data_IF_554295462983
#
_entry.id   IF_554295462983
#
_cell.length_a   1.000
_cell.length_b   1.000
_cell.length_c   1.000
_cell.angle_alpha   90.00
_cell.angle_beta   90.00
_cell.angle_gamma   90.00
#
_symmetry.space_group_name_H-M   'P 1'
#
loop_
_entity.id
_entity.type
_entity.pdbx_description
1 polymer ?
#
# COMPACT_ATOMS: atom_id res chain seq x y z
N UNK A 1 -15.05 59.99 17.60
CA UNK A 1 -16.32 60.10 17.23
C UNK A 1 -16.24 59.12 16.03
N UNK A 2 -16.46 57.65 16.38
CA UNK A 2 -16.51 57.19 15.13
C UNK A 2 -17.76 57.59 14.04
N UNK A 3 -17.45 57.43 13.04
CA UNK A 3 -18.65 57.06 11.95
C UNK A 3 -18.12 55.95 10.76
N UNK A 4 -18.25 55.06 11.30
CA UNK A 4 -18.74 54.01 10.26
C UNK A 4 -20.50 54.29 9.42
N UNK A 5 -20.13 53.99 8.24
CA UNK A 5 -21.47 53.75 7.56
C UNK A 5 -20.77 53.42 6.17
N UNK A 6 -21.20 51.75 6.21
CA UNK A 6 -22.08 51.13 5.74
C UNK A 6 -22.75 52.26 3.85
N UNK A 7 -22.15 51.65 2.95
CA UNK A 7 -22.57 50.71 1.61
C UNK A 7 -23.11 49.22 1.42
N UNK A 8 -23.92 48.94 1.71
CA UNK A 8 -25.06 48.51 0.81
C UNK A 8 -24.47 47.62 -0.46
N UNK A 9 -24.58 46.46 -0.35
CA UNK A 9 -25.26 45.19 -0.40
C UNK A 9 -26.25 45.66 -1.91
N UNK A 10 -25.90 45.14 -2.47
CA UNK A 10 -26.49 44.33 -3.44
C UNK A 10 -26.07 42.96 -4.89
N UNK A 11 -26.20 42.23 -5.06
CA UNK A 11 -25.97 40.75 -5.32
C UNK A 11 -24.88 40.56 -5.55
N UNK A 12 -25.01 38.64 -4.39
CA UNK A 12 -24.99 37.94 -5.56
C UNK A 12 -25.84 36.53 -4.89
N UNK A 13 -27.02 36.36 -5.58
CA UNK A 13 -28.21 35.43 -5.11
C UNK A 13 -27.16 34.88 -6.12
N UNK A 14 -27.47 32.90 -5.99
CA UNK A 14 -26.75 32.09 -7.05
C UNK A 14 -25.24 31.87 -6.48
N UNK A 15 -25.13 30.60 -5.48
CA UNK A 15 -25.56 29.53 -5.38
C UNK A 15 -25.76 28.36 -4.28
N UNK A 16 -27.09 28.19 -3.57
CA UNK A 16 -27.30 27.33 -2.58
C UNK A 16 -26.84 25.86 -2.72
N UNK A 17 -26.02 25.81 -1.73
CA UNK A 17 -25.78 24.49 -1.38
C UNK A 17 -25.56 24.86 0.01
N UNK A 18 -27.02 24.40 1.32
CA UNK A 18 -26.56 24.38 2.96
C UNK A 18 -26.89 23.19 2.60
N UNK A 19 -25.13 22.33 3.53
CA UNK A 19 -25.45 20.81 3.67
C UNK A 19 -25.89 20.98 5.29
N UNK A 20 -26.96 20.61 5.42
CA UNK A 20 -27.82 20.34 6.69
C UNK A 20 -27.00 19.09 7.35
N UNK A 21 -26.07 18.70 8.29
CA UNK A 21 -25.65 17.33 8.75
C UNK A 21 -27.08 17.04 9.88
N UNK A 22 -27.73 15.94 9.57
CA UNK A 22 -28.75 15.23 10.75
C UNK A 22 -28.07 14.01 10.96
N UNK A 23 -27.48 14.19 12.34
CA UNK A 23 -26.47 12.70 12.69
C UNK A 23 -28.19 12.49 12.97
N UNK A 24 -28.30 10.75 12.81
CA UNK A 24 -28.89 9.89 13.20
C UNK A 24 -28.17 8.67 13.87
N UNK A 25 -28.64 8.23 15.36
CA UNK A 25 -28.01 7.08 15.69
C UNK A 25 -28.32 5.44 15.60
N UNK A 26 -27.67 5.02 15.31
CA UNK A 26 -28.11 3.51 15.36
C UNK A 26 -27.85 2.94 16.16
N UNK A 27 -28.36 2.32 16.91
CA UNK A 27 -28.49 1.10 18.59
C UNK A 27 -27.98 -0.06 17.45
N UNK A 28 -26.31 -0.47 18.12
CA UNK A 28 -25.86 -1.98 18.08
C UNK A 28 -26.83 -2.75 18.58
N UNK A 29 -27.51 -3.82 18.11
CA UNK A 29 -28.01 -4.64 18.99
C UNK A 29 -26.99 -6.18 19.31
N UNK A 30 -26.74 -6.65 19.92
CA UNK A 30 -25.86 -7.60 20.53
C UNK A 30 -26.45 -8.69 19.91
N UNK A 31 -26.53 -10.13 19.45
CA UNK A 31 -27.16 -10.87 19.17
C UNK A 31 -26.10 -12.24 19.63
N UNK A 32 -26.46 -13.16 21.09
CA UNK A 32 -25.79 -13.85 21.63
C UNK A 32 -26.21 -15.11 21.19
N UNK A 33 -25.56 -15.62 20.13
CA UNK A 33 -25.75 -16.60 19.40
C UNK A 33 -25.57 -18.14 20.13
N UNK A 34 -26.34 -18.65 21.28
CA UNK A 34 -25.59 -19.81 21.76
C UNK A 34 -26.00 -21.16 21.43
N UNK A 35 -24.33 -21.49 20.91
CA UNK A 35 -24.42 -22.97 19.98
C UNK A 35 -23.91 -23.88 21.32
N UNK A 36 -25.10 -24.68 21.27
CA UNK A 36 -25.67 -26.49 21.54
C UNK A 36 -24.74 -27.38 21.23
N UNK A 37 -24.24 -27.56 22.33
CA UNK A 37 -23.25 -29.03 21.86
C UNK A 37 -24.51 -30.71 22.12
N UNK A 38 -24.16 -30.97 20.73
CA UNK A 38 -25.00 -32.45 20.19
C UNK A 38 -23.78 -33.38 19.98
N UNK A 39 -24.40 -34.49 21.36
CA UNK A 39 -23.54 -35.66 21.56
C UNK A 39 -24.29 -36.80 21.37
N UNK A 40 -23.90 -37.65 20.78
CA UNK A 40 -24.22 -39.02 20.31
C UNK A 40 -23.48 -39.64 19.25
N UNK A 41 -22.87 -40.71 19.22
CA UNK A 41 -22.92 -41.79 20.18
C UNK A 41 -22.57 -43.19 19.64
N UNK A 42 -21.30 -43.78 19.69
CA UNK A 42 -20.34 -45.36 19.02
C UNK A 42 -21.42 -46.22 18.38
N UNK A 43 -20.38 -47.30 18.33
CA UNK A 43 -19.65 -47.94 17.40
C UNK A 43 -19.51 -49.04 16.36
N UNK A 44 -17.89 -49.54 16.17
CA UNK A 44 -18.06 -51.20 16.29
C UNK A 44 -17.04 -51.55 14.45
N UNK A 45 -16.25 -51.67 14.36
CA UNK A 45 -15.65 -52.50 13.20
C UNK A 45 -14.13 -52.51 12.65
N UNK A 46 -14.03 -53.62 13.41
CA UNK A 46 -12.59 -54.08 13.43
C UNK A 46 -12.20 -55.29 12.38
N UNK A 47 -11.61 -55.53 11.58
CA UNK A 47 -10.41 -56.53 11.03
C UNK A 47 -9.12 -56.02 10.42
N UNK A 48 -8.27 -57.17 10.52
CA UNK A 48 -6.94 -57.36 10.54
C UNK A 48 -6.31 -57.65 9.21
N UNK A 49 -5.20 -57.79 8.87
CA UNK A 49 -4.48 -58.61 8.77
C UNK A 49 -3.91 -59.43 6.96
N UNK A 50 -3.22 -58.42 6.58
CA UNK A 50 -1.93 -59.23 5.09
C UNK A 50 -1.92 -60.20 3.87
N UNK A 51 -1.08 -59.92 3.31
CA UNK A 51 0.33 -59.70 2.67
C UNK A 51 0.56 -59.32 1.27
N UNK A 52 1.57 -59.08 1.02
CA UNK A 52 2.88 -58.70 0.25
C UNK A 52 2.77 -59.59 -1.15
N UNK A 53 2.66 -58.84 -2.57
CA UNK A 53 3.79 -58.94 -3.57
C UNK A 53 2.99 -58.88 -4.89
N UNK A 54 3.65 -57.68 -5.66
CA UNK A 54 3.91 -57.47 -7.15
C UNK A 54 4.38 -56.75 -7.18
N UNK A 55 6.31 -56.88 -7.44
CA UNK A 55 7.24 -56.76 -7.94
C UNK A 55 7.52 -54.51 -8.42
N UNK A 56 8.45 -54.02 -8.03
CA UNK A 56 8.90 -52.81 -8.85
C UNK A 56 9.47 -53.28 -10.42
N UNK A 57 9.26 -53.32 -11.85
CA UNK A 57 9.67 -53.38 -12.55
C UNK A 57 10.80 -52.07 -13.00
N UNK A 58 11.91 -52.47 -13.08
CA UNK A 58 12.61 -51.23 -13.35
C UNK A 58 12.35 -50.82 -15.33
N UNK A 59 12.69 -49.52 -15.25
CA UNK A 59 12.91 -49.21 -16.47
C UNK A 59 13.94 -48.34 -16.64
N UNK A 60 15.07 -48.71 -16.75
CA UNK A 60 16.35 -47.68 -16.93
C UNK A 60 16.32 -48.00 -18.58
N UNK A 61 16.79 -46.10 -19.32
CA UNK A 61 17.56 -46.09 -20.42
C UNK A 61 17.13 -45.37 -21.04
N UNK A 62 18.41 -44.10 -21.04
CA UNK A 62 19.05 -42.93 -21.74
C UNK A 62 17.95 -42.54 -23.18
N UNK A 63 17.55 -41.05 -22.49
CA UNK A 63 18.06 -40.38 -23.35
C UNK A 63 17.14 -38.75 -23.25
N UNK A 64 17.62 -37.57 -22.73
CA UNK A 64 17.15 -36.67 -23.14
C UNK A 64 17.87 -35.87 -24.55
N UNK A 65 17.20 -35.94 -25.59
CA UNK A 65 17.29 -35.64 -27.09
C UNK A 65 17.49 -34.35 -26.93
N UNK A 66 18.63 -33.40 -26.98
CA UNK A 66 18.84 -32.33 -27.19
C UNK A 66 18.22 -31.95 -28.81
N UNK A 67 17.12 -31.26 -28.93
CA UNK A 67 16.65 -30.96 -30.20
C UNK A 67 17.18 -29.40 -30.45
N UNK A 68 18.37 -29.10 -30.78
CA UNK A 68 19.73 -28.40 -31.52
C UNK A 68 19.04 -27.80 -32.43
N UNK A 69 18.39 -26.63 -32.19
CA UNK A 69 17.60 -25.62 -33.27
C UNK A 69 19.24 -24.87 -33.85
N UNK A 70 19.57 -24.80 -34.78
CA UNK A 70 20.27 -24.38 -35.47
C UNK A 70 20.26 -22.61 -35.30
N UNK A 71 21.12 -21.96 -34.31
CA UNK A 71 21.03 -20.69 -34.26
C UNK A 71 21.60 -20.37 -36.19
N UNK A 72 20.99 -19.95 -36.73
CA UNK A 72 21.38 -19.01 -37.60
C UNK A 72 20.75 -17.61 -37.59
N UNK A 73 22.21 -16.99 -37.90
CA UNK A 73 22.30 -15.17 -37.51
C UNK A 73 21.37 -14.57 -38.31
N UNK A 74 20.34 -13.30 -37.53
CA UNK A 74 19.71 -12.47 -38.66
C UNK A 74 20.40 -11.19 -37.35
N UNK A 75 20.74 -10.08 -38.20
CA UNK A 75 20.78 -8.96 -37.63
C UNK A 75 20.25 -7.78 -37.28
N UNK A 76 19.96 -7.35 -36.13
CA UNK A 76 19.70 -5.98 -36.03
C UNK A 76 18.17 -6.13 -35.59
N UNK A 77 17.60 -5.50 -34.45
CA UNK A 77 16.61 -4.88 -33.61
C UNK A 77 17.18 -4.45 -32.34
N UNK A 78 17.59 -3.49 -32.16
CA UNK A 78 18.11 -2.62 -30.94
C UNK A 78 16.93 -2.26 -30.40
N UNK A 79 16.18 -3.05 -29.53
CA UNK A 79 15.06 -2.29 -29.23
C UNK A 79 14.62 -2.88 -27.86
N UNK A 80 15.50 -2.37 -26.73
CA UNK A 80 15.19 -2.72 -25.26
C UNK A 80 13.58 -2.68 -24.92
N UNK A 81 12.42 -3.11 -25.39
CA UNK A 81 11.75 -3.62 -24.54
C UNK A 81 11.99 -3.55 -22.67
N UNK A 82 11.46 -2.46 -22.20
CA UNK A 82 11.53 -2.46 -20.65
C UNK A 82 11.00 -4.03 -20.25
N UNK A 83 11.72 -4.44 -18.95
CA UNK A 83 10.46 -6.23 -18.69
C UNK A 83 9.84 -5.70 -17.75
N UNK A 84 8.44 -6.47 -18.02
CA UNK A 84 7.28 -5.83 -17.89
C UNK A 84 7.35 -6.20 -16.20
N UNK A 85 8.13 -6.62 -15.47
CA UNK A 85 8.10 -6.83 -14.12
C UNK A 85 8.51 -5.83 -13.12
N UNK A 86 7.34 -4.40 -13.03
CA UNK A 86 7.07 -3.92 -12.27
C UNK A 86 5.18 -3.20 -12.25
N UNK A 87 4.75 -5.11 -12.15
CA UNK A 87 3.76 -4.87 -11.48
C UNK A 87 3.37 -5.40 -10.38
N UNK A 88 3.06 -4.46 -9.28
CA UNK A 88 2.71 -5.23 -7.89
C UNK A 88 3.38 -5.60 -6.76
N UNK A 89 4.71 -4.53 -6.20
CA UNK A 89 5.45 -4.57 -5.01
C UNK A 89 5.36 -3.36 -4.32
N UNK A 90 4.86 -3.47 -2.88
CA UNK A 90 4.80 -2.28 -2.13
C UNK A 90 6.79 -2.18 -1.69
N UNK A 91 7.00 -1.62 -2.73
CA UNK A 91 8.32 -1.79 -3.25
C UNK A 91 9.20 -0.51 -2.02
N UNK A 92 10.81 -1.02 -2.17
CA UNK A 92 12.12 -0.44 -1.47
C UNK A 92 11.87 1.18 -1.56
N UNK A 93 10.90 1.44 -2.57
CA UNK A 93 10.82 3.27 -3.52
C UNK A 93 9.65 3.70 -2.36
N UNK A 94 9.09 3.44 -1.17
CA UNK A 94 7.88 3.85 -0.57
C UNK A 94 8.81 4.95 -0.34
N UNK A 95 8.10 6.47 -0.22
CA UNK A 95 8.89 7.72 0.23
C UNK A 95 7.91 8.38 1.36
N UNK A 96 8.55 8.03 2.32
CA UNK A 96 7.88 9.33 3.48
C UNK A 96 6.84 10.57 3.45
N UNK A 97 5.29 10.44 3.16
CA UNK A 97 4.81 11.43 3.12
C UNK A 97 4.34 12.07 4.78
N UNK A 98 3.99 13.60 4.24
CA UNK A 98 2.92 14.16 5.57
C UNK A 98 2.21 13.27 5.77
N UNK A 99 2.00 13.21 7.84
CA UNK A 99 0.63 12.74 8.28
C UNK A 99 1.06 11.29 8.26
N UNK A 100 2.30 10.76 8.21
CA UNK A 100 2.63 9.22 8.53
C UNK A 100 2.86 9.00 9.63
N UNK A 101 2.49 7.90 10.01
CA UNK A 101 2.66 7.64 11.35
C UNK A 101 3.83 6.46 11.30
N UNK A 102 5.17 7.03 11.86
CA UNK A 102 6.58 5.88 11.91
C UNK A 102 6.95 5.64 13.70
N UNK A 103 7.18 4.67 13.61
CA UNK A 103 7.83 3.76 14.77
C UNK A 103 9.09 4.38 14.58
N UNK A 104 9.58 4.70 15.87
CA UNK A 104 11.26 5.36 15.60
C UNK A 104 11.58 4.36 17.12
N UNK A 105 12.56 3.67 16.55
CA UNK A 105 14.03 2.92 17.81
C UNK A 105 15.21 3.17 17.74
N UNK A 106 15.86 2.75 18.30
CA UNK A 106 17.33 2.86 18.66
C UNK A 106 17.71 1.58 19.56
N UNK A 107 18.48 0.94 18.99
CA UNK A 107 18.84 0.19 19.10
C UNK A 107 19.96 -0.13 20.66
N UNK A 108 20.01 -0.38 21.67
CA UNK A 108 19.91 -0.50 22.86
C UNK A 108 19.96 0.37 23.87
N UNK A 109 19.03 1.45 23.51
CA UNK A 109 18.24 2.56 24.01
C UNK A 109 16.42 2.56 23.62
N UNK A 110 15.92 1.33 25.11
CA UNK A 110 14.62 1.67 24.63
C UNK A 110 13.62 2.82 25.17
N UNK A 111 14.33 3.43 26.20
CA UNK A 111 13.50 4.69 26.25
C UNK A 111 13.26 5.59 25.16
N UNK A 112 13.84 5.25 23.93
CA UNK A 112 13.85 6.10 22.53
C UNK A 112 12.91 5.57 21.66
N UNK A 113 11.91 4.05 21.61
CA UNK A 113 10.92 3.75 21.19
C UNK A 113 9.75 4.47 21.79
N UNK A 114 9.43 4.91 20.47
CA UNK A 114 8.42 5.64 20.21
C UNK A 114 7.73 5.79 18.61
N UNK A 115 6.52 6.25 18.59
CA UNK A 115 5.77 6.67 17.57
C UNK A 115 5.97 8.11 17.17
N UNK A 116 6.07 8.68 16.27
CA UNK A 116 6.01 9.82 15.73
C UNK A 116 5.40 10.13 14.54
N UNK A 117 4.21 11.49 14.17
CA UNK A 117 3.95 11.45 13.56
C UNK A 117 4.81 12.75 12.60
N UNK A 118 4.83 12.34 10.79
CA UNK A 118 5.17 13.27 9.96
C UNK A 118 4.55 14.62 10.23
N UNK A 119 4.78 15.40 10.40
CA UNK A 119 4.13 17.19 10.89
C UNK A 119 3.77 17.13 9.01
N UNK A 120 2.84 18.61 8.67
CA UNK A 120 2.75 18.78 7.25
C UNK A 120 3.99 19.45 6.49
N UNK A 121 5.02 19.63 7.13
CA UNK A 121 6.11 20.70 6.61
C UNK A 121 6.97 19.27 6.06
N UNK A 122 6.76 17.97 6.97
CA UNK A 122 7.75 17.13 6.36
C UNK A 122 8.55 16.54 7.20
N UNK A 123 8.43 16.89 8.72
CA UNK A 123 9.61 16.79 9.53
C UNK A 123 9.17 16.00 10.45
N UNK A 124 10.03 15.33 11.20
CA UNK A 124 9.41 14.46 12.43
C UNK A 124 9.75 15.07 13.84
N UNK A 125 9.56 15.10 14.85
CA UNK A 125 9.77 15.36 15.94
C UNK A 125 10.78 14.17 16.56
N UNK A 126 12.07 14.03 17.14
CA UNK A 126 12.88 13.72 17.59
C UNK A 126 13.41 13.77 18.79
N UNK A 127 13.72 13.15 19.85
CA UNK A 127 14.52 13.39 21.31
C UNK A 127 15.94 14.28 20.75
N UNK A 128 16.01 14.63 21.30
CA UNK A 128 17.50 15.32 21.81
C UNK A 128 17.85 16.24 20.52
N UNK A 129 17.45 15.95 19.16
CA UNK A 129 17.82 16.31 17.95
C UNK A 129 16.60 17.58 17.37
N UNK A 130 15.14 17.36 18.02
CA UNK A 130 14.60 17.88 17.31
C UNK A 130 13.74 17.53 16.33
N UNK A 131 13.05 18.59 15.22
CA UNK A 131 12.69 18.41 13.86
C UNK A 131 13.85 18.09 13.11
N UNK A 132 13.16 16.77 12.11
CA UNK A 132 14.18 16.42 11.22
C UNK A 132 13.38 16.19 10.39
N UNK A 133 14.05 16.66 8.95
CA UNK A 133 13.25 16.74 7.89
C UNK A 133 13.36 15.41 7.14
N UNK A 134 12.28 14.53 6.94
CA UNK A 134 12.03 13.31 6.33
C UNK A 134 10.97 13.23 5.03
N UNK A 135 10.56 13.59 4.53
CA UNK A 135 9.29 13.73 3.75
C UNK A 135 10.27 13.79 2.50
N UNK A 136 9.76 12.44 1.36
CA UNK A 136 10.26 12.06 0.16
C UNK A 136 11.44 11.34 0.15
N UNK A 137 11.87 11.04 1.46
CA UNK A 137 13.04 10.34 1.69
C UNK A 137 12.50 8.81 2.04
N UNK A 138 13.06 7.91 1.47
CA UNK A 138 13.03 6.39 1.79
C UNK A 138 13.03 6.40 3.40
N UNK A 139 12.58 5.00 3.92
CA UNK A 139 13.06 4.70 5.47
C UNK A 139 14.54 4.79 5.52
N UNK A 140 15.16 4.20 4.69
CA UNK A 140 16.22 3.88 4.47
C UNK A 140 17.43 5.18 5.09
N UNK A 141 17.25 6.17 4.17
CA UNK A 141 17.70 7.58 3.97
C UNK A 141 17.24 8.19 4.79
N UNK A 142 16.41 8.18 5.57
CA UNK A 142 16.07 9.03 6.61
C UNK A 142 16.31 7.88 8.07
N UNK A 143 16.84 6.71 7.95
CA UNK A 143 17.77 6.53 8.77
C UNK A 143 18.51 6.58 9.32
N UNK A 144 19.67 6.74 7.77
CA UNK A 144 21.21 7.30 7.75
C UNK A 144 21.18 8.86 8.03
N UNK A 145 20.09 9.80 7.95
CA UNK A 145 19.87 11.05 8.05
C UNK A 145 19.65 11.21 9.70
N UNK A 146 19.63 10.50 10.46
CA UNK A 146 18.93 10.35 11.70
C UNK A 146 20.19 9.87 12.60
N UNK A 147 20.40 8.99 12.19
CA UNK A 147 21.96 8.32 13.06
C UNK A 147 22.81 9.23 12.86
N UNK A 148 23.25 9.97 11.92
CA UNK A 148 24.35 10.99 11.47
C UNK A 148 23.61 12.07 12.56
N UNK A 149 22.81 12.99 12.62
CA UNK A 149 22.34 13.70 13.36
C UNK A 149 22.79 13.26 15.08
N UNK A 150 22.48 12.37 15.67
CA UNK A 150 22.72 11.52 16.67
C UNK A 150 24.18 11.18 16.98
N UNK A 151 24.56 10.94 16.02
CA UNK A 151 26.28 10.75 15.97
C UNK A 151 27.17 12.08 16.85
N UNK A 152 26.69 13.07 15.96
CA UNK A 152 27.24 14.27 15.71
C UNK A 152 27.50 14.91 17.38
N UNK A 153 26.50 14.45 18.22
CA UNK A 153 26.34 15.36 19.38
C UNK A 153 26.10 14.36 21.13
N UNK A 154 25.55 13.61 20.39
CA UNK A 154 23.97 12.49 21.66
C UNK A 154 24.98 11.26 21.79
N UNK A 155 25.35 9.96 20.08
CA UNK A 155 25.50 8.97 20.40
C UNK A 155 26.55 8.33 19.85
N UNK A 156 27.40 7.36 20.43
CA UNK A 156 28.42 6.90 19.39
C UNK A 156 27.73 5.73 18.36
N UNK A 157 28.01 5.72 17.03
CA UNK A 157 27.59 4.44 16.22
C UNK A 157 26.08 4.13 16.56
N UNK A 158 25.15 5.23 16.50
CA UNK A 158 23.78 4.99 17.02
C UNK A 158 22.97 3.86 15.79
N UNK A 159 22.65 2.60 16.17
CA UNK A 159 21.45 1.46 15.12
C UNK A 159 20.46 2.40 15.02
N UNK A 160 19.81 3.16 14.19
CA UNK A 160 18.22 3.61 14.32
C UNK A 160 17.45 2.75 13.19
N UNK A 161 16.06 2.86 13.46
CA UNK A 161 15.36 1.49 12.62
C UNK A 161 14.12 2.55 12.82
N UNK A 162 13.08 2.43 11.57
CA UNK A 162 12.18 3.79 11.09
C UNK A 162 11.29 2.58 10.32
N UNK A 163 10.27 2.32 11.23
CA UNK A 163 8.92 1.84 10.89
C UNK A 163 8.15 2.37 10.39
N UNK A 164 7.12 2.35 9.27
CA UNK A 164 6.38 3.14 8.82
C UNK A 164 4.73 2.11 9.35
N UNK A 165 4.06 2.92 10.08
CA UNK A 165 3.01 1.99 10.77
C UNK A 165 1.68 2.61 10.13
N UNK A 166 1.64 3.48 9.98
CA UNK A 166 0.56 4.15 9.11
C UNK A 166 0.82 4.96 7.88
N UNK A 167 0.73 4.18 7.10
CA UNK A 167 1.00 5.37 5.55
C UNK A 167 -0.24 5.94 5.19
N UNK A 168 -0.39 7.73 5.47
CA UNK A 168 -1.06 8.24 4.56
C UNK A 168 -1.25 7.83 3.09
N UNK A 169 -2.11 7.28 2.68
CA UNK A 169 -2.53 6.54 1.40
C UNK A 169 -2.81 8.37 0.78
N UNK A 170 -2.16 8.23 -0.77
CA UNK A 170 -2.46 9.56 -1.56
C UNK A 170 -3.79 8.91 -2.45
N UNK A 171 -4.58 9.82 -2.59
CA UNK A 171 -6.11 9.01 -3.21
C UNK A 171 -6.10 9.24 -4.36
N UNK A 172 -6.49 8.54 -5.17
CA UNK A 172 -7.05 9.21 -6.72
C UNK A 172 -8.37 9.00 -6.77
N UNK A 173 -8.97 9.95 -7.54
CA UNK A 173 -10.38 9.48 -8.25
C UNK A 173 -10.18 9.61 -9.55
N UNK A 174 -11.12 8.29 -10.25
CA UNK A 174 -11.29 7.75 -11.22
C UNK A 174 -12.37 8.17 -11.57
N UNK A 175 -13.01 8.83 -12.53
CA UNK A 175 -14.61 9.07 -13.09
C UNK A 175 -14.79 8.70 -14.45
N UNK A 176 -15.69 8.51 -14.81
CA UNK A 176 -16.42 8.75 -15.93
C UNK A 176 -16.52 7.32 -16.39
N UNK A 177 -16.50 6.45 -17.91
CA UNK A 177 -16.68 5.70 -18.47
C UNK A 177 -15.56 4.45 -18.42
N UNK A 178 -15.66 4.17 -16.72
CA UNK A 178 -14.81 2.97 -16.44
C UNK A 178 -15.58 2.14 -15.34
N UNK A 179 -15.00 1.03 -15.83
CA UNK A 179 -15.89 -0.34 -14.99
C UNK A 179 -16.71 -0.13 -13.05
N UNK A 180 -15.17 0.89 -12.95
CA UNK A 180 -15.97 0.80 -11.40
C UNK A 180 -15.14 2.40 -11.23
N UNK A 181 -16.18 3.60 -10.74
CA UNK A 181 -15.84 4.68 -10.97
C UNK A 181 -15.94 4.84 -9.18
N UNK A 182 -14.53 5.86 -9.13
CA UNK A 182 -14.54 5.83 -7.05
C UNK A 182 -12.95 6.07 -6.78
N UNK A 183 -12.78 6.68 -5.84
CA UNK A 183 -11.56 6.96 -4.72
C UNK A 183 -10.88 5.96 -4.50
N UNK A 184 -9.64 5.43 -5.45
CA UNK A 184 -8.92 4.57 -4.93
C UNK A 184 -7.49 5.35 -4.36
N UNK A 185 -6.96 4.29 -3.22
CA UNK A 185 -5.69 4.43 -2.83
C UNK A 185 -4.42 4.40 -3.53
N UNK A 186 -3.23 4.85 -3.51
CA UNK A 186 -2.30 5.01 -4.85
C UNK A 186 -1.34 4.27 -3.21
N UNK A 187 -0.66 3.28 -3.49
CA UNK A 187 0.45 2.71 -3.15
C UNK A 187 1.80 2.76 -4.24
N UNK A 188 3.34 3.31 -3.59
CA UNK A 188 4.29 3.74 -4.58
C UNK A 188 3.58 4.46 -5.86
N UNK A 189 4.61 3.54 -7.27
CA UNK A 189 4.43 4.60 -8.25
C UNK A 189 3.28 4.15 -8.96
N UNK A 190 2.25 5.39 -9.35
CA UNK A 190 1.17 5.41 -9.51
C UNK A 190 1.42 5.70 -11.85
N UNK A 191 0.82 5.06 -12.50
CA UNK A 191 0.78 5.13 -14.21
C UNK A 191 -1.06 4.99 -14.11
N UNK A 192 -1.15 5.56 -15.36
CA UNK A 192 -2.40 5.81 -15.59
C UNK A 192 -3.01 4.05 -16.41
N UNK A 193 -2.36 3.63 -16.53
CA UNK A 193 -2.45 2.10 -16.97
C UNK A 193 -2.48 1.68 -15.54
N UNK A 194 -1.95 1.50 -14.52
CA UNK A 194 -2.23 1.08 -13.69
C UNK A 194 -3.21 1.87 -12.60
N UNK A 195 -4.03 2.95 -12.89
CA UNK A 195 -5.08 3.33 -11.96
C UNK A 195 -6.14 2.81 -13.03
N UNK A 196 -6.22 2.75 -14.35
CA UNK A 196 -6.77 2.26 -15.20
C UNK A 196 -7.57 0.30 -15.00
N UNK A 197 -6.46 0.01 -14.26
CA UNK A 197 -6.15 -1.66 -13.64
C UNK A 197 -6.99 -1.71 -12.38
N UNK A 198 -6.66 -0.64 -11.34
CA UNK A 198 -7.51 -0.45 -10.55
C UNK A 198 -8.88 -0.52 -10.34
N UNK A 199 -9.90 0.39 -11.05
CA UNK A 199 -10.95 0.59 -11.59
C UNK A 199 -11.67 -0.35 -12.66
N UNK A 200 -10.94 -1.35 -12.68
CA UNK A 200 -11.47 -2.67 -13.62
C UNK A 200 -11.51 -2.65 -15.29
N UNK A 201 -10.95 -1.96 -15.57
CA UNK A 201 -10.35 -1.32 -16.97
C UNK A 201 -11.64 -0.36 -17.02
N UNK A 202 -11.49 -0.19 -18.94
CA UNK A 202 -12.70 0.83 -19.48
C UNK A 202 -14.07 0.06 -19.30
N UNK A 203 -15.49 0.26 -19.25
CA UNK A 203 -16.40 0.34 -19.95
C UNK A 203 -16.33 -0.05 -21.43
N UNK A 204 -17.68 -1.01 -21.57
CA UNK A 204 -17.96 -1.52 -23.13
C UNK A 204 -18.30 0.11 -24.27
N UNK A 205 -18.44 0.98 -23.39
CA UNK A 205 -18.88 2.30 -23.89
C UNK A 205 -17.86 3.47 -23.93
N UNK A 206 -16.99 2.97 -23.36
CA UNK A 206 -16.04 4.06 -22.85
C UNK A 206 -15.29 4.40 -24.65
N UNK A 207 -14.99 6.20 -24.59
CA UNK A 207 -14.01 6.33 -25.60
C UNK A 207 -12.50 6.16 -25.18
N UNK A 208 -11.74 5.25 -26.05
CA UNK A 208 -10.36 5.01 -25.59
C UNK A 208 -9.58 6.24 -25.72
N UNK A 209 -10.45 7.24 -26.79
CA UNK A 209 -9.29 8.10 -27.48
C UNK A 209 -9.23 9.66 -26.61
N UNK A 210 -10.53 9.45 -25.56
CA UNK A 210 -10.63 11.10 -24.67
C UNK A 210 -9.88 10.42 -23.46
N UNK A 211 -8.82 10.48 -22.73
CA UNK A 211 -8.79 10.28 -21.56
C UNK A 211 -7.89 11.55 -20.78
N UNK A 212 -8.27 12.14 -19.60
CA UNK A 212 -8.04 13.15 -19.53
C UNK A 212 -7.62 12.93 -17.77
N UNK A 213 -6.49 13.77 -17.60
CA UNK A 213 -5.79 13.78 -16.50
C UNK A 213 -5.71 15.33 -15.57
N UNK A 214 -6.27 15.30 -14.33
CA UNK A 214 -5.80 16.74 -13.48
C UNK A 214 -4.68 16.40 -12.49
N UNK A 215 -4.27 17.51 -12.76
CA UNK A 215 -2.66 17.31 -11.18
C UNK A 215 -2.70 18.30 -10.72
#
# INVERSE_FOLDING_TARGET
MLHKKFLKSEQWSRWGIAVLAVATTVPLQAQTDTATVSAAGQPVGAIQTEPLHSAPTQISVNAPTSHTVPARAALGAEGAAPPLNSLTTVGPDYRIAPNDLIEFNVFGVPDMLRDVRVNASGEISLPLIGPVPVAGLTAQAAEQQIAARYEEKYLRNPQVSLFIKEFTTQRIAIEGAVTRPGIYPVTGQLTLLRALALSGGFAPYADINQIVVYR
#
